data_IF_587121547173
#
_entry.id   IF_587121547173
#
_cell.length_a   1.000
_cell.length_b   1.000
_cell.length_c   1.000
_cell.angle_alpha   90.00
_cell.angle_beta   90.00
_cell.angle_gamma   90.00
#
_symmetry.space_group_name_H-M   'P 1'
#
loop_
_entity.id
_entity.type
_entity.pdbx_description
1 polymer ?
#
# COMPACT_ATOMS: atom_id res chain seq x y z
N UNK A 1 4.64 22.98 1.57
CA UNK A 1 4.19 22.37 2.94
C UNK A 1 3.64 21.23 2.64
N UNK A 2 2.65 20.67 1.85
CA UNK A 2 1.94 19.86 1.44
C UNK A 2 2.85 18.38 1.27
N UNK A 3 3.80 18.82 0.22
CA UNK A 3 4.53 17.79 -0.29
C UNK A 3 5.14 17.35 0.55
N UNK A 4 6.02 17.81 1.31
CA UNK A 4 6.63 17.31 2.83
C UNK A 4 5.81 16.18 3.56
N UNK A 5 4.62 17.06 4.02
CA UNK A 5 3.87 16.45 4.72
C UNK A 5 3.12 14.70 4.00
N UNK A 6 2.61 14.73 2.56
CA UNK A 6 2.55 13.81 1.63
C UNK A 6 3.87 12.62 2.17
N UNK A 7 4.73 13.31 2.24
CA UNK A 7 6.25 12.43 2.40
C UNK A 7 6.59 11.78 3.39
N UNK A 8 6.03 12.46 4.76
CA UNK A 8 6.11 11.86 6.13
C UNK A 8 5.26 11.08 6.52
N UNK A 9 4.28 11.08 5.76
CA UNK A 9 2.84 10.21 5.74
C UNK A 9 3.24 9.26 5.33
N UNK A 10 3.67 8.81 4.05
CA UNK A 10 4.03 7.64 3.29
C UNK A 10 5.28 7.30 3.79
N UNK A 11 6.16 7.69 4.76
CA UNK A 11 7.29 7.04 5.09
C UNK A 11 6.72 6.66 6.10
N UNK A 12 5.72 7.18 7.39
CA UNK A 12 5.41 6.53 8.31
C UNK A 12 4.71 5.21 7.92
N UNK A 13 3.77 5.26 7.15
CA UNK A 13 2.85 4.29 6.55
C UNK A 13 3.69 2.74 6.58
N UNK A 14 4.88 3.33 5.87
CA UNK A 14 5.74 2.38 4.71
C UNK A 14 6.90 1.59 6.30
N UNK A 15 7.05 2.40 7.15
CA UNK A 15 7.95 1.97 8.32
C UNK A 15 7.10 1.19 9.34
N UNK A 16 5.73 0.94 9.50
CA UNK A 16 4.90 0.82 10.36
C UNK A 16 4.48 -0.86 9.63
N UNK A 17 4.24 -0.79 8.32
CA UNK A 17 3.93 -1.94 7.34
C UNK A 17 5.39 -2.90 7.24
N UNK A 18 6.34 -2.34 7.50
CA UNK A 18 7.81 -2.85 7.96
C UNK A 18 7.79 -3.75 9.35
N UNK A 19 7.57 -3.18 9.68
CA UNK A 19 7.37 -3.30 11.08
C UNK A 19 6.41 -4.72 11.50
N UNK A 20 5.36 -4.18 11.40
CA UNK A 20 4.27 -5.56 11.71
C UNK A 20 5.02 -6.60 10.51
N UNK A 21 5.17 -6.61 9.17
CA UNK A 21 5.57 -7.82 8.34
C UNK A 21 7.00 -8.64 9.10
N UNK A 22 7.82 -7.66 9.51
CA UNK A 22 9.21 -8.74 10.84
C UNK A 22 8.48 -9.12 11.52
N UNK A 23 7.50 -8.49 12.66
CA UNK A 23 7.01 -9.87 13.60
C UNK A 23 6.09 -10.47 12.82
N UNK A 24 5.07 -10.40 12.13
CA UNK A 24 4.42 -11.53 11.15
C UNK A 24 5.77 -12.91 11.05
N UNK A 25 6.44 -12.34 10.05
CA UNK A 25 7.02 -13.14 9.53
C UNK A 25 8.44 -13.76 11.41
N UNK A 26 8.78 -13.42 12.45
CA UNK A 26 9.10 -14.03 13.32
C UNK A 26 8.26 -14.83 13.93
N UNK A 27 6.88 -14.46 13.51
CA UNK A 27 6.25 -15.32 14.16
C UNK A 27 5.96 -16.40 13.74
N UNK A 28 5.99 -16.68 12.41
CA UNK A 28 6.22 -17.73 11.07
C UNK A 28 7.09 -18.39 11.14
N UNK A 29 7.98 -17.97 11.33
CA UNK A 29 9.39 -18.76 12.22
C UNK A 29 9.06 -19.58 13.06
N UNK A 30 9.03 -18.72 14.13
CA UNK A 30 9.00 -19.42 15.58
C UNK A 30 7.21 -20.89 15.55
N UNK A 31 6.66 -20.34 14.83
CA UNK A 31 5.72 -21.52 14.95
C UNK A 31 6.06 -22.78 13.59
N UNK A 32 6.71 -21.86 12.83
CA UNK A 32 7.17 -23.09 11.64
C UNK A 32 8.07 -23.98 10.95
N UNK A 33 9.60 -23.38 11.62
CA UNK A 33 10.97 -23.10 11.74
C UNK A 33 10.86 -22.65 10.53
N UNK A 34 12.24 -22.96 10.03
CA UNK A 34 12.91 -22.09 8.25
C UNK A 34 13.42 -21.28 8.41
N UNK A 35 14.14 -20.35 7.39
CA UNK A 35 14.83 -19.26 6.95
C UNK A 35 13.97 -18.04 7.05
N UNK A 36 14.03 -16.92 7.61
CA UNK A 36 13.93 -15.75 8.13
C UNK A 36 13.44 -14.90 7.38
N UNK A 37 14.81 -14.69 6.36
CA UNK A 37 14.88 -14.01 5.50
C UNK A 37 13.52 -14.07 3.66
N UNK A 38 13.90 -15.56 3.76
CA UNK A 38 12.59 -15.80 2.72
C UNK A 38 11.55 -15.53 3.12
N UNK A 39 10.68 -15.76 4.37
CA UNK A 39 9.51 -15.99 4.93
C UNK A 39 9.32 -14.69 5.22
N UNK A 40 10.18 -13.64 5.28
CA UNK A 40 9.96 -11.77 5.31
C UNK A 40 9.78 -11.36 3.81
N UNK A 41 10.49 -12.01 2.78
CA UNK A 41 10.61 -11.63 1.52
C UNK A 41 8.76 -12.03 0.87
N UNK A 42 8.08 -12.84 1.46
CA UNK A 42 7.19 -13.77 0.98
C UNK A 42 6.12 -12.78 1.83
N UNK A 43 6.52 -12.83 2.83
CA UNK A 43 5.39 -11.76 3.56
C UNK A 43 5.35 -10.16 3.23
N UNK A 44 6.26 -9.53 2.36
CA UNK A 44 6.77 -8.31 2.05
C UNK A 44 5.63 -8.18 0.39
N UNK A 45 5.96 -9.35 0.09
CA UNK A 45 5.00 -9.96 -0.76
C UNK A 45 3.60 -9.77 -1.17
N UNK A 46 3.13 -10.56 0.11
CA UNK A 46 2.25 -10.35 0.09
C UNK A 46 1.27 -9.52 0.59
N UNK A 47 1.92 -8.86 1.61
CA UNK A 47 1.21 -7.69 1.98
C UNK A 47 0.96 -6.32 1.14
N UNK A 48 2.53 -6.37 0.51
CA UNK A 48 2.45 -5.50 -0.74
C UNK A 48 1.18 -5.73 -1.94
N UNK A 49 0.80 -6.89 -2.17
CA UNK A 49 -0.48 -7.24 -3.24
C UNK A 49 -1.51 -6.67 -2.46
N UNK A 50 -1.63 -7.27 -1.08
CA UNK A 50 -2.56 -7.10 -0.55
C UNK A 50 -3.21 -5.83 -0.44
N UNK A 51 -2.48 -4.43 -0.08
CA UNK A 51 -2.56 -3.23 -0.12
C UNK A 51 -3.01 -2.52 -1.96
N UNK A 52 -2.05 -3.87 -2.70
CA UNK A 52 -2.46 -2.91 -4.04
C UNK A 52 -3.75 -3.39 -4.28
N UNK A 53 -4.45 -4.56 -4.23
CA UNK A 53 -6.14 -5.34 -4.33
C UNK A 53 -6.98 -4.65 -3.37
N UNK A 54 -7.17 -3.69 -1.91
CA UNK A 54 -7.65 -3.43 -1.54
C UNK A 54 -7.19 -1.73 -2.18
N UNK A 55 -6.50 -1.16 -2.30
CA UNK A 55 -6.37 0.09 -2.88
C UNK A 55 -7.03 0.81 -4.21
N UNK A 56 -7.74 -0.61 -4.93
CA UNK A 56 -8.26 -0.60 -6.17
C UNK A 56 -9.54 0.55 -6.38
N UNK A 57 -10.31 0.46 -4.75
CA UNK A 57 -11.11 1.54 -4.94
C UNK A 57 -10.90 3.09 -5.65
N UNK A 58 -9.50 3.21 -5.82
CA UNK A 58 -9.93 4.65 -6.72
C UNK A 58 -9.39 4.54 -8.03
N UNK A 59 -8.39 3.43 -8.47
CA UNK A 59 -8.90 2.64 -9.87
C UNK A 59 -10.01 2.57 -10.92
N UNK A 60 -11.12 2.40 -10.12
CA UNK A 60 -12.40 1.94 -10.47
C UNK A 60 -13.20 3.35 -10.25
N UNK A 61 -12.83 4.21 -9.68
CA UNK A 61 -13.30 5.66 -9.92
C UNK A 61 -12.78 7.05 -10.80
N UNK A 62 -12.09 6.30 -11.63
CA UNK A 62 -11.24 6.69 -12.70
C UNK A 62 -12.04 6.31 -13.68
N UNK A 63 -12.46 5.12 -13.78
CA UNK A 63 -13.02 4.48 -15.16
C UNK A 63 -14.55 5.00 -14.62
N UNK A 64 -15.12 5.29 -13.86
CA UNK A 64 -16.52 5.83 -13.52
C UNK A 64 -16.25 7.36 -14.08
N UNK A 65 -15.41 8.24 -14.12
CA UNK A 65 -15.50 9.68 -14.39
C UNK A 65 -15.95 10.28 -15.40
N UNK A 66 -15.55 9.06 -16.89
CA UNK A 66 -16.36 8.98 -18.21
C UNK A 66 -17.68 9.04 -17.77
N UNK A 67 -17.94 7.98 -17.42
CA UNK A 67 -19.47 7.68 -17.04
C UNK A 67 -20.16 9.12 -16.22
N UNK A 68 -19.86 9.71 -15.40
CA UNK A 68 -20.38 10.66 -14.56
C UNK A 68 -20.60 12.17 -15.77
N UNK A 69 -18.72 12.18 -16.41
CA UNK A 69 -18.89 13.38 -17.21
C UNK A 69 -19.94 13.22 -18.16
N UNK A 70 -20.18 12.19 -18.99
CA UNK A 70 -21.45 11.75 -19.67
C UNK A 70 -22.93 11.95 -18.92
N UNK A 71 -23.13 12.35 -17.84
CA UNK A 71 -23.85 12.51 -17.36
C UNK A 71 -24.27 13.62 -16.83
N UNK A 72 -23.36 14.66 -17.10
CA UNK A 72 -23.00 16.19 -16.38
C UNK A 72 -22.88 16.21 -14.71
N UNK A 73 -22.66 15.33 -14.23
CA UNK A 73 -22.25 14.49 -12.73
C UNK A 73 -21.19 15.07 -12.38
N UNK A 74 -21.14 16.03 -11.49
CA UNK A 74 -20.06 16.78 -10.77
C UNK A 74 -19.21 15.74 -10.36
N UNK A 75 -18.06 15.81 -10.63
CA UNK A 75 -16.48 14.69 -10.22
C UNK A 75 -16.79 14.58 -8.50
N UNK A 76 -16.43 13.37 -8.65
CA UNK A 76 -16.53 12.64 -6.69
C UNK A 76 -14.89 13.31 -6.43
N UNK A 77 -15.40 14.61 -5.91
CA UNK A 77 -14.26 14.92 -5.14
C UNK A 77 -14.05 13.57 -3.79
N UNK A 78 -12.43 13.61 -3.90
CA UNK A 78 -12.12 13.22 -2.67
C UNK A 78 -12.94 13.43 -1.78
N UNK A 79 -13.72 12.99 -0.85
CA UNK A 79 -14.03 13.08 0.34
C UNK A 79 -12.80 12.16 1.10
N UNK A 80 -11.79 13.38 1.14
CA UNK A 80 -10.47 13.18 2.22
C UNK A 80 -11.45 13.67 3.63
N UNK A 81 -12.13 12.30 3.94
CA UNK A 81 -12.90 12.46 5.16
C UNK A 81 -12.11 12.70 6.72
N UNK A 82 -10.60 13.48 6.59
CA UNK A 82 -9.91 13.17 7.60
C UNK A 82 -8.40 13.93 6.91
N UNK A 83 -7.98 14.84 6.15
CA UNK A 83 -6.74 15.46 6.16
C UNK A 83 -5.52 14.66 5.77
N UNK A 84 -5.64 13.70 5.34
CA UNK A 84 -4.75 12.59 4.81
C UNK A 84 -4.44 13.05 3.56
N UNK A 85 -2.85 13.28 3.05
CA UNK A 85 -2.51 14.02 1.85
C UNK A 85 -2.03 12.65 0.94
N UNK A 86 -2.04 11.33 1.68
CA UNK A 86 -1.80 10.53 0.67
C UNK A 86 -2.95 9.60 0.41
N UNK A 87 -3.17 9.69 -0.91
CA UNK A 87 -4.27 8.81 -1.56
C UNK A 87 -4.50 7.65 -1.67
N UNK A 88 -5.15 6.30 -1.94
CA UNK A 88 -4.97 5.33 -2.56
C UNK A 88 -3.90 5.09 -3.65
N UNK A 89 -3.81 6.03 -4.42
CA UNK A 89 -2.43 5.08 -5.66
C UNK A 89 -1.15 5.99 -4.58
N UNK A 90 -0.92 6.90 -3.79
CA UNK A 90 -0.36 7.44 -3.23
C UNK A 90 0.38 5.44 -2.05
N UNK A 91 -0.50 5.18 -1.34
CA UNK A 91 -0.14 4.22 -0.94
C UNK A 91 0.30 3.12 -1.32
N UNK A 92 -0.65 2.55 -2.08
CA UNK A 92 0.41 1.93 -3.30
C UNK A 92 1.48 2.25 -3.92
N UNK A 93 1.66 3.57 -4.72
CA UNK A 93 3.12 3.60 -5.26
C UNK A 93 4.73 3.73 -4.45
N UNK A 94 4.14 4.40 -3.23
CA UNK A 94 5.24 4.47 -2.12
C UNK A 94 5.55 3.52 -1.04
N UNK A 95 3.90 3.07 -0.85
CA UNK A 95 4.11 1.69 0.12
C UNK A 95 3.85 0.29 -0.36
N UNK A 96 2.79 -0.25 -0.80
CA UNK A 96 2.74 -1.39 -1.77
C UNK A 96 3.95 -1.98 -3.09
N UNK A 97 4.15 -0.66 -3.55
CA UNK A 97 5.35 -1.36 -4.99
C UNK A 97 6.05 -1.26 -4.32
N UNK A 98 6.82 -0.66 -3.26
CA UNK A 98 8.29 -1.14 -2.71
C UNK A 98 8.52 -2.13 -1.90
N UNK A 99 7.39 -2.19 -1.26
CA UNK A 99 7.44 -3.94 -0.59
C UNK A 99 7.76 -4.99 -1.13
N UNK A 100 6.35 -4.87 -2.44
CA UNK A 100 6.66 -6.28 -3.70
C UNK A 100 8.42 -6.18 -4.01
N UNK A 101 8.78 -5.24 -4.71
CA UNK A 101 10.44 -4.93 -4.95
C UNK A 101 10.95 -5.29 -4.09
N UNK A 102 11.20 -5.26 -3.03
CA UNK A 102 12.21 -5.67 -1.94
C UNK A 102 11.99 -7.02 -1.74
N UNK A 103 10.24 -7.27 -1.20
CA UNK A 103 10.26 -9.02 -1.08
C UNK A 103 10.81 -9.91 -1.96
N UNK A 104 10.51 -9.60 -3.56
CA UNK A 104 10.94 -10.48 -4.65
C UNK A 104 12.56 -10.33 -4.83
N UNK A 105 13.52 -9.71 -4.06
CA UNK A 105 14.49 -9.14 -3.90
C UNK A 105 15.44 -10.33 -2.83
N UNK A 106 14.72 -10.25 -1.93
CA UNK A 106 14.87 -10.94 -0.77
C UNK A 106 14.60 -12.84 -0.81
N UNK A 107 13.53 -12.97 -2.01
CA UNK A 107 13.35 -14.58 -2.45
C UNK A 107 13.88 -15.53 -3.44
N UNK A 108 14.89 -14.29 -4.20
CA UNK A 108 15.56 -14.78 -5.37
C UNK A 108 16.73 -15.12 -4.89
#
# INVERSE_FOLDING_TARGET
MTVVRGLREALVLFVIALVVVAAAAGIWVAVAGGDFVTRFGIALVVVGALLGVTGDLTLSRIGMLDARTTFGLAPEQETGGGGRVLTGVGIFLFVGLPLIVVGILLVA
#
